data_IF_766338705186
#
_entry.id   IF_766338705186
#
_cell.length_a   1.000
_cell.length_b   1.000
_cell.length_c   1.000
_cell.angle_alpha   90.00
_cell.angle_beta   90.00
_cell.angle_gamma   90.00
#
_symmetry.space_group_name_H-M   'P 1'
#
loop_
_entity.id
_entity.type
_entity.pdbx_description
1 polymer ?
#
# COMPACT_ATOMS: atom_id res chain seq x y z
N UNK A 1 -5.51 -9.97 47.17
CA UNK A 1 -6.54 -11.22 46.06
C UNK A 1 -7.32 -10.67 44.50
N UNK A 2 -6.43 -10.63 43.68
CA UNK A 2 -7.26 -10.24 42.25
C UNK A 2 -8.85 -10.69 42.30
N UNK A 3 -9.82 -10.03 41.92
CA UNK A 3 -11.05 -9.99 41.79
C UNK A 3 -11.16 -11.18 40.65
N UNK A 4 -12.17 -11.92 40.94
CA UNK A 4 -11.94 -13.41 39.83
C UNK A 4 -12.42 -13.07 38.47
N UNK A 5 -13.25 -11.50 38.46
CA UNK A 5 -12.59 -10.85 36.73
C UNK A 5 -11.90 -10.59 36.31
N UNK A 6 -10.62 -10.09 37.50
CA UNK A 6 -9.44 -9.55 36.18
C UNK A 6 -8.96 -10.81 36.33
N UNK A 7 -8.83 -11.97 36.88
CA UNK A 7 -8.14 -13.04 36.88
C UNK A 7 -8.85 -13.85 35.41
N UNK A 8 -9.75 -13.79 35.04
CA UNK A 8 -10.50 -14.19 33.76
C UNK A 8 -10.37 -13.32 32.97
N UNK A 9 -10.40 -12.05 32.78
CA UNK A 9 -9.53 -11.07 31.99
C UNK A 9 -8.31 -11.17 31.47
N UNK A 10 -7.24 -11.53 32.35
CA UNK A 10 -5.90 -11.99 32.53
C UNK A 10 -5.57 -13.11 32.08
N UNK A 11 -6.18 -14.31 31.95
CA UNK A 11 -6.13 -15.55 31.97
C UNK A 11 -6.87 -15.33 30.42
N UNK A 12 -7.75 -15.20 29.70
CA UNK A 12 -8.10 -14.75 28.32
C UNK A 12 -7.47 -14.04 27.75
N UNK A 13 -6.66 -13.00 28.18
CA UNK A 13 -5.15 -12.64 26.90
C UNK A 13 -4.76 -13.46 27.55
N UNK A 14 -4.19 -13.82 28.68
CA UNK A 14 -2.70 -14.74 28.27
C UNK A 14 -3.02 -16.30 27.14
N UNK A 15 -4.43 -16.70 27.46
CA UNK A 15 -4.75 -18.40 27.06
C UNK A 15 -4.82 -17.76 25.23
N UNK A 16 -4.54 -16.91 25.25
CA UNK A 16 -4.56 -16.10 23.29
C UNK A 16 -3.40 -15.96 23.03
N UNK A 17 -2.68 -15.80 23.40
CA UNK A 17 -0.66 -16.21 23.23
C UNK A 17 -0.04 -17.27 23.43
N UNK A 18 -0.51 -18.64 22.54
CA UNK A 18 0.24 -19.14 21.81
C UNK A 18 1.60 -18.37 20.84
N UNK A 19 1.93 -17.62 21.48
CA UNK A 19 3.44 -16.87 20.53
C UNK A 19 4.05 -18.12 19.95
N UNK A 20 3.94 -18.30 18.62
CA UNK A 20 5.11 -19.33 18.11
C UNK A 20 6.01 -18.57 17.71
N UNK A 21 6.66 -18.81 18.71
CA UNK A 21 8.59 -18.08 18.29
C UNK A 21 9.26 -19.11 17.44
N UNK A 22 9.48 -18.27 16.01
CA UNK A 22 9.93 -19.33 15.02
C UNK A 22 11.36 -18.54 15.03
N UNK A 23 12.59 -19.58 15.43
CA UNK A 23 14.02 -18.81 14.93
C UNK A 23 13.99 -19.74 13.29
N UNK A 24 14.47 -18.65 12.83
CA UNK A 24 14.76 -18.52 10.87
C UNK A 24 14.49 -19.98 10.24
N UNK A 25 13.20 -19.65 9.53
CA UNK A 25 12.63 -20.60 9.24
C UNK A 25 12.41 -20.60 7.59
N UNK A 26 12.81 -21.21 6.60
CA UNK A 26 12.74 -21.94 5.24
C UNK A 26 11.14 -22.31 5.41
N UNK A 27 10.07 -22.16 4.48
CA UNK A 27 8.75 -23.19 5.10
C UNK A 27 8.98 -24.10 3.25
N UNK A 28 8.83 -25.31 3.48
CA UNK A 28 8.69 -25.96 2.44
C UNK A 28 7.12 -26.66 2.77
N UNK A 29 6.32 -26.79 1.32
CA UNK A 29 5.10 -27.25 1.11
C UNK A 29 4.31 -26.57 1.98
N UNK A 30 2.78 -27.14 2.29
CA UNK A 30 1.95 -26.44 2.83
C UNK A 30 2.04 -26.17 4.70
N UNK A 31 2.38 -25.27 5.37
CA UNK A 31 2.48 -24.66 6.61
C UNK A 31 1.40 -23.83 7.25
N UNK A 32 0.67 -23.98 8.06
CA UNK A 32 -0.21 -23.42 8.98
C UNK A 32 0.09 -22.75 10.53
N UNK A 33 0.33 -21.87 10.68
CA UNK A 33 0.42 -21.14 11.58
C UNK A 33 -0.75 -20.25 12.14
N UNK A 34 -1.12 -19.81 13.68
CA UNK A 34 -1.98 -19.79 13.59
C UNK A 34 -1.34 -18.84 15.32
N UNK A 35 -2.24 -17.55 15.27
CA UNK A 35 -2.23 -16.88 16.53
C UNK A 35 -1.23 -15.72 15.96
N UNK A 36 -0.88 -15.38 17.64
CA UNK A 36 0.65 -14.35 17.19
C UNK A 36 2.23 -14.47 16.56
N UNK A 37 2.63 -14.23 15.60
CA UNK A 37 3.77 -14.86 15.17
C UNK A 37 5.22 -13.69 15.41
N UNK A 38 6.31 -14.11 16.18
CA UNK A 38 7.54 -13.22 15.81
C UNK A 38 8.28 -13.64 15.26
N UNK A 39 9.17 -13.55 14.35
CA UNK A 39 10.09 -13.97 13.54
C UNK A 39 11.48 -13.47 13.79
N UNK A 40 12.58 -13.71 14.42
CA UNK A 40 13.49 -12.62 14.52
C UNK A 40 14.64 -13.27 13.52
N UNK A 41 14.87 -14.19 12.78
CA UNK A 41 15.63 -14.70 11.87
C UNK A 41 14.99 -14.81 10.44
N UNK A 42 15.64 -14.80 9.15
CA UNK A 42 15.33 -14.49 8.37
C UNK A 42 14.03 -15.33 7.66
N UNK A 43 12.45 -14.84 7.20
CA UNK A 43 11.81 -16.08 6.73
C UNK A 43 12.02 -16.44 5.48
N UNK A 44 12.28 -17.35 4.78
CA UNK A 44 11.61 -18.19 3.31
C UNK A 44 10.63 -18.68 3.21
N UNK A 45 9.72 -18.62 2.17
CA UNK A 45 8.93 -19.30 1.43
C UNK A 45 8.82 -20.01 -0.02
N UNK A 46 9.68 -21.12 0.24
CA UNK A 46 9.88 -21.82 -0.94
C UNK A 46 8.84 -21.51 -2.25
N UNK A 47 9.49 -22.19 -3.58
CA UNK A 47 9.00 -22.17 -4.52
C UNK A 47 7.42 -23.36 -4.37
N UNK A 48 6.28 -23.61 -4.84
CA UNK A 48 5.35 -24.25 -4.50
C UNK A 48 4.88 -24.79 -2.95
N UNK A 49 5.44 -23.97 -2.16
CA UNK A 49 5.32 -23.15 -1.16
C UNK A 49 4.24 -22.74 -0.19
N UNK A 50 3.50 -23.12 0.60
CA UNK A 50 2.22 -22.24 1.44
C UNK A 50 2.67 -21.73 2.89
N UNK A 51 2.79 -20.83 3.62
CA UNK A 51 2.97 -20.23 4.53
C UNK A 51 2.02 -19.38 4.83
N UNK A 52 0.39 -19.75 5.43
CA UNK A 52 -0.91 -19.25 6.11
C UNK A 52 -0.33 -18.84 7.39
N UNK A 53 -1.00 -17.77 8.18
CA UNK A 53 -1.17 -17.09 9.17
C UNK A 53 -2.29 -16.78 9.79
N UNK A 54 -2.84 -17.62 10.25
CA UNK A 54 -4.37 -17.27 10.77
C UNK A 54 -4.71 -16.56 12.21
N UNK A 55 -5.19 -15.72 11.85
CA UNK A 55 -5.55 -14.74 12.98
C UNK A 55 -4.23 -14.22 13.49
N UNK A 56 -4.23 -13.30 14.75
CA UNK A 56 -2.97 -12.52 15.38
C UNK A 56 -3.53 -11.07 15.64
N UNK A 57 -3.36 -10.30 16.74
CA UNK A 57 -2.89 -8.89 17.01
C UNK A 57 -1.91 -8.56 16.15
N UNK A 58 -0.53 -9.12 16.38
CA UNK A 58 0.83 -8.99 15.51
C UNK A 58 1.68 -9.94 15.36
N UNK A 59 2.19 -9.34 14.02
CA UNK A 59 2.90 -10.22 13.05
C UNK A 59 4.43 -9.54 12.96
N UNK A 60 5.27 -10.33 13.56
CA UNK A 60 6.98 -9.35 13.32
C UNK A 60 7.90 -10.21 12.80
N UNK A 61 8.49 -9.97 11.42
CA UNK A 61 9.41 -10.36 11.04
C UNK A 61 11.11 -9.26 10.91
N UNK A 62 11.73 -9.73 11.79
CA UNK A 62 12.41 -8.51 12.09
C UNK A 62 14.11 -8.50 11.23
N UNK A 63 13.93 -9.22 10.59
CA UNK A 63 15.03 -10.15 9.52
C UNK A 63 14.20 -9.98 8.28
N UNK A 64 14.78 -10.61 7.24
CA UNK A 64 14.11 -10.40 5.96
C UNK A 64 13.16 -11.07 5.62
N UNK A 65 12.60 -10.98 4.88
CA UNK A 65 11.17 -11.63 4.18
C UNK A 65 11.59 -12.22 2.53
N UNK A 66 11.99 -13.28 1.97
CA UNK A 66 11.97 -13.94 1.18
C UNK A 66 10.49 -15.19 0.32
N UNK A 67 9.30 -14.52 -0.35
CA UNK A 67 8.35 -15.11 -0.36
C UNK A 67 9.16 -15.71 -1.71
N UNK A 68 8.69 -17.13 -2.73
CA UNK A 68 8.88 -17.55 -3.68
C UNK A 68 7.70 -18.33 -4.01
N UNK A 69 6.76 -18.74 -3.31
CA UNK A 69 5.42 -19.44 -2.87
C UNK A 69 4.32 -18.64 -2.80
N UNK A 70 3.54 -19.07 -1.90
CA UNK A 70 2.36 -18.04 -1.06
C UNK A 70 2.97 -17.00 0.23
N UNK A 71 3.03 -16.55 0.96
CA UNK A 71 2.84 -16.14 2.24
C UNK A 71 1.17 -15.16 2.25
N UNK A 72 0.60 -15.75 3.21
CA UNK A 72 -0.73 -14.84 3.28
C UNK A 72 -0.68 -15.08 4.90
N UNK A 73 -1.05 -13.70 5.58
CA UNK A 73 -1.39 -13.43 6.93
C UNK A 73 -3.03 -13.13 6.85
N UNK A 74 -3.88 -14.06 7.36
CA UNK A 74 -4.99 -13.46 7.63
C UNK A 74 -5.75 -13.23 8.51
N UNK A 75 -6.79 -12.72 8.99
CA UNK A 75 -7.40 -12.53 10.01
C UNK A 75 -8.90 -13.51 9.74
N UNK A 76 -9.11 -14.60 10.59
CA UNK A 76 -10.68 -15.24 10.74
C UNK A 76 -10.83 -14.91 11.55
N UNK A 77 -11.41 -14.04 12.85
CA UNK A 77 -11.76 -13.96 13.48
C UNK A 77 -12.48 -12.93 13.83
N UNK A 78 -13.79 -11.93 13.60
CA UNK A 78 -14.61 -11.35 13.24
C UNK A 78 -14.72 -10.51 14.81
N UNK A 79 -13.83 -10.61 15.70
CA UNK A 79 -13.99 -10.25 17.60
C UNK A 79 -13.01 -9.75 17.49
N UNK A 80 -11.53 -9.92 16.19
CA UNK A 80 -9.99 -9.42 16.60
C UNK A 80 -10.43 -7.70 16.04
N UNK A 81 -9.59 -7.23 17.23
CA UNK A 81 -9.58 -5.68 17.23
C UNK A 81 -9.26 -5.00 15.69
N UNK A 82 -7.94 -5.71 15.34
CA UNK A 82 -6.95 -5.56 14.22
C UNK A 82 -5.79 -5.69 14.28
N UNK A 83 -5.16 -6.22 13.01
CA UNK A 83 -3.78 -6.88 13.02
C UNK A 83 -2.83 -5.75 12.71
N UNK A 84 -1.53 -6.19 13.37
CA UNK A 84 -0.59 -5.29 13.15
C UNK A 84 0.62 -6.47 12.55
N UNK A 85 0.67 -5.52 10.82
CA UNK A 85 2.08 -6.82 10.82
C UNK A 85 3.60 -5.40 10.03
N UNK A 86 4.14 -6.04 10.87
CA UNK A 86 5.69 -5.44 10.91
C UNK A 86 6.90 -5.93 10.05
N UNK A 87 7.09 -5.64 9.20
CA UNK A 87 8.56 -6.17 8.82
C UNK A 87 9.98 -4.98 8.53
N UNK A 88 10.39 -5.46 9.59
CA UNK A 88 11.57 -4.50 9.73
C UNK A 88 12.95 -4.69 8.45
N UNK A 89 12.93 -5.74 8.45
CA UNK A 89 14.23 -6.56 7.16
C UNK A 89 13.35 -6.18 5.77
N UNK A 90 14.20 -6.15 4.98
CA UNK A 90 13.65 -6.58 3.48
C UNK A 90 12.80 -7.24 3.22
N UNK A 91 12.05 -6.62 2.11
CA UNK A 91 11.14 -7.71 1.13
C UNK A 91 11.41 -7.76 0.33
N UNK A 92 11.46 -9.38 -0.34
CA UNK A 92 11.70 -10.23 -1.58
C UNK A 92 10.57 -10.86 -1.76
N UNK A 93 9.72 -10.03 -2.81
CA UNK A 93 8.92 -10.54 -3.04
C UNK A 93 8.40 -11.02 -4.45
N UNK A 94 8.27 -12.83 -4.97
CA UNK A 94 8.32 -13.64 -5.96
C UNK A 94 7.02 -14.18 -6.24
N UNK A 95 6.39 -14.60 -5.72
CA UNK A 95 4.97 -15.38 -5.44
C UNK A 95 3.67 -14.86 -4.95
N UNK A 96 3.00 -14.96 -4.43
CA UNK A 96 1.55 -14.20 -3.44
C UNK A 96 1.98 -14.04 -2.19
N UNK A 97 2.01 -12.30 -1.58
CA UNK A 97 2.08 -12.36 -0.55
C UNK A 97 0.23 -11.52 -0.38
N UNK A 98 0.02 -11.94 1.03
CA UNK A 98 -1.58 -11.64 1.14
C UNK A 98 -1.17 -11.24 2.53
N UNK A 99 -2.06 -10.09 2.65
CA UNK A 99 -2.43 -9.63 4.43
C UNK A 99 -3.27 -9.04 4.23
N UNK A 100 -4.84 -9.84 5.18
CA UNK A 100 -6.36 -9.36 5.03
C UNK A 100 -6.61 -9.62 6.29
N UNK A 101 -6.90 -8.54 6.45
CA UNK A 101 -7.73 -8.16 7.93
C UNK A 101 -9.25 -7.32 7.67
N UNK A 102 -9.88 -7.73 6.58
CA UNK A 102 -11.17 -7.51 6.34
C UNK A 102 -12.13 -8.22 7.38
N UNK A 103 -11.52 -9.34 7.86
CA UNK A 103 -12.53 -10.02 9.37
C UNK A 103 -12.87 -8.75 10.74
N UNK A 104 -11.55 -8.45 10.97
CA UNK A 104 -11.51 -7.48 11.97
C UNK A 104 -13.04 -6.11 12.11
N UNK A 105 -12.52 -5.79 13.48
CA UNK A 105 -13.55 -4.60 13.69
C UNK A 105 -12.87 -3.54 13.23
N UNK A 106 -11.56 -3.30 13.61
CA UNK A 106 -10.36 -1.95 13.07
C UNK A 106 -9.56 -2.12 11.66
N UNK A 107 -9.00 -1.29 11.51
CA UNK A 107 -8.24 -0.88 10.47
C UNK A 107 -6.94 -1.87 10.76
N UNK A 108 -6.27 -1.84 9.65
CA UNK A 108 -4.82 -2.77 9.76
C UNK A 108 -3.74 -1.70 9.49
N UNK A 109 -2.93 -2.43 10.49
CA UNK A 109 -1.33 -1.58 10.46
C UNK A 109 -0.37 -2.41 9.48
N UNK A 110 -0.25 -2.25 8.39
CA UNK A 110 0.96 -2.91 7.67
C UNK A 110 2.15 -2.11 7.49
N UNK A 111 3.24 -2.30 8.48
CA UNK A 111 4.65 -1.50 8.31
C UNK A 111 5.68 -2.53 7.51
N UNK A 112 6.14 -1.71 6.82
CA UNK A 112 7.72 -2.60 6.75
C UNK A 112 8.92 -0.88 6.27
N UNK A 113 10.00 -1.58 6.62
CA UNK A 113 11.11 -0.72 7.02
C UNK A 113 12.70 -1.08 6.62
N UNK A 114 12.31 -2.34 6.01
CA UNK A 114 13.35 -2.60 5.32
C UNK A 114 14.59 -1.86 4.41
N UNK A 115 15.90 -1.86 4.20
CA UNK A 115 16.69 -1.35 3.09
C UNK A 115 16.35 -1.40 2.04
N UNK A 116 15.56 -2.19 1.12
CA UNK A 116 15.46 -2.78 -0.14
C UNK A 116 13.84 -3.52 0.19
N UNK A 117 12.86 -3.03 -0.99
CA UNK A 117 11.55 -3.24 -1.06
C UNK A 117 11.87 -4.01 -2.92
N UNK A 118 11.26 -5.36 -2.73
CA UNK A 118 11.30 -5.64 -4.08
C UNK A 118 9.82 -6.92 -4.52
N UNK A 119 9.36 -6.19 -5.59
CA UNK A 119 7.82 -6.92 -5.88
C UNK A 119 8.14 -7.54 -7.25
N UNK A 120 8.09 -8.82 -7.21
CA UNK A 120 7.98 -9.31 -8.87
C UNK A 120 6.66 -10.34 -9.06
N UNK A 121 6.22 -10.59 -7.68
CA UNK A 121 4.88 -11.22 -7.98
C UNK A 121 3.54 -10.69 -7.58
N UNK A 122 2.72 -11.11 -6.74
CA UNK A 122 1.25 -10.55 -6.46
C UNK A 122 1.51 -9.87 -4.87
N UNK A 123 1.18 -8.61 -4.50
CA UNK A 123 1.31 -8.16 -3.43
C UNK A 123 -0.28 -8.05 -2.83
N UNK A 124 -0.74 -8.67 -2.29
CA UNK A 124 -2.45 -7.93 -1.32
C UNK A 124 -2.54 -7.07 -0.34
N UNK A 125 -2.68 -6.18 0.23
CA UNK A 125 -2.86 -5.69 1.33
C UNK A 125 -4.62 -5.51 1.55
N UNK A 126 -5.57 -6.13 2.30
CA UNK A 126 -6.75 -5.81 2.56
C UNK A 126 -7.18 -5.26 3.94
N UNK A 127 -7.33 -4.37 4.19
CA UNK A 127 -7.96 -3.93 5.52
C UNK A 127 -9.38 -3.54 5.27
N UNK A 128 -10.14 -3.73 7.03
CA UNK A 128 -11.45 -3.54 7.05
C UNK A 128 -11.66 -2.00 7.13
N UNK A 129 -13.01 -1.50 6.57
CA UNK A 129 -13.71 0.28 6.53
C UNK A 129 -13.66 -0.14 8.06
N UNK A 130 -12.75 1.43 8.86
CA UNK A 130 -12.73 1.59 10.09
C UNK A 130 -13.60 2.16 10.50
N UNK A 131 -14.29 1.89 11.44
CA UNK A 131 -15.02 2.46 12.69
C UNK A 131 -14.49 3.51 13.23
N UNK A 132 -13.51 3.56 13.62
CA UNK A 132 -12.76 4.92 14.55
C UNK A 132 -10.96 4.81 13.92
N UNK A 133 -10.58 3.99 13.83
CA UNK A 133 -8.87 4.18 13.14
C UNK A 133 -8.70 3.76 11.64
N UNK A 134 -8.65 4.01 11.06
CA UNK A 134 -8.45 3.52 9.77
C UNK A 134 -7.27 2.72 9.35
N UNK A 135 -6.73 1.65 8.25
CA UNK A 135 -6.10 1.53 8.12
C UNK A 135 -4.74 1.98 7.57
N UNK A 136 -3.30 1.53 7.79
CA UNK A 136 -2.07 2.10 7.45
C UNK A 136 -1.46 1.40 6.81
N UNK A 137 -0.95 1.53 5.62
CA UNK A 137 -0.31 0.66 4.97
C UNK A 137 1.46 1.16 4.09
N UNK A 138 2.65 1.13 5.00
CA UNK A 138 3.46 1.83 5.00
C UNK A 138 4.45 1.03 4.87
N UNK A 139 5.18 1.09 3.10
CA UNK A 139 5.96 0.39 3.05
C UNK A 139 7.56 1.44 2.97
N UNK A 140 8.15 1.52 3.68
CA UNK A 140 9.57 2.56 3.49
C UNK A 140 10.80 1.29 3.11
N UNK A 141 11.45 1.78 2.01
CA UNK A 141 12.56 1.14 1.75
C UNK A 141 13.08 2.58 0.84
N UNK A 142 14.65 2.35 1.04
CA UNK A 142 15.20 3.04 0.09
C UNK A 142 15.84 2.47 -1.12
N UNK A 143 15.75 1.58 -1.19
CA UNK A 143 15.42 0.93 -2.91
C UNK A 143 14.02 0.12 -3.07
N UNK A 144 13.23 1.11 -3.61
CA UNK A 144 12.09 0.30 -3.98
C UNK A 144 11.75 -0.47 -5.23
N UNK A 145 11.84 -1.67 -5.73
CA UNK A 145 10.94 -1.57 -6.97
C UNK A 145 10.04 -2.84 -6.85
N UNK A 146 8.65 -2.26 -7.60
CA UNK A 146 8.13 -3.18 -7.91
C UNK A 146 7.46 -3.37 -9.80
N UNK A 147 7.66 -4.65 -10.07
CA UNK A 147 7.41 -5.10 -11.64
C UNK A 147 6.16 -5.89 -11.43
N UNK A 148 5.42 -6.52 -10.52
CA UNK A 148 4.80 -6.69 -10.19
C UNK A 148 2.99 -6.34 -9.97
N UNK A 149 2.17 -6.88 -9.15
CA UNK A 149 1.18 -6.19 -9.09
C UNK A 149 1.54 -5.86 -7.46
N UNK A 150 1.07 -4.69 -6.91
CA UNK A 150 0.42 -4.60 -5.70
C UNK A 150 -0.83 -3.94 -5.33
N UNK A 151 -1.54 -4.46 -5.11
CA UNK A 151 -3.32 -3.86 -4.63
C UNK A 151 -3.24 -3.42 -2.85
N UNK A 152 -4.02 -2.63 -2.92
CA UNK A 152 -4.28 -1.72 -1.57
C UNK A 152 -5.63 -1.82 -1.53
N UNK A 153 -7.00 -2.77 -0.79
CA UNK A 153 -7.79 -2.67 -0.25
C UNK A 153 -8.33 -2.35 0.32
N UNK A 154 -9.44 -1.68 1.11
CA UNK A 154 -10.13 -1.75 1.44
C UNK A 154 -11.66 -2.01 1.96
N UNK A 155 -11.96 -2.53 2.38
CA UNK A 155 -13.48 -3.39 2.53
C UNK A 155 -14.63 -2.16 2.78
N UNK A 156 -14.74 -1.50 2.02
CA UNK A 156 -16.27 -0.67 2.00
C UNK A 156 -16.12 0.69 0.82
N UNK A 157 -16.95 1.43 0.84
CA UNK A 157 -16.95 2.49 0.01
C UNK A 157 -16.16 4.06 0.77
N UNK A 158 -15.46 4.22 1.49
CA UNK A 158 -14.73 5.30 1.81
C UNK A 158 -13.27 5.02 2.47
N UNK A 159 -12.48 6.40 1.73
CA UNK A 159 -11.23 6.03 2.17
C UNK A 159 -10.57 6.97 2.88
N UNK A 160 -12.04 8.06 3.64
CA UNK A 160 -11.55 9.27 4.60
C UNK A 160 -10.10 8.73 5.35
N UNK A 161 -10.04 7.42 6.05
CA UNK A 161 -9.17 7.41 7.54
C UNK A 161 -8.22 6.37 6.60
N UNK A 162 -8.17 6.06 5.90
CA UNK A 162 -7.04 4.89 5.06
C UNK A 162 -6.03 5.44 4.38
N UNK A 163 -5.31 4.97 3.88
CA UNK A 163 -3.48 5.86 3.91
C UNK A 163 -2.87 4.72 3.58
N UNK A 164 -2.28 4.84 2.28
CA UNK A 164 -0.83 4.14 1.58
C UNK A 164 0.09 4.85 1.16
N UNK A 165 1.42 4.73 2.16
CA UNK A 165 2.35 5.28 1.97
C UNK A 165 3.51 4.35 1.45
N UNK A 166 4.33 4.98 0.49
CA UNK A 166 4.98 3.88 -0.18
C UNK A 166 6.35 4.43 -0.28
N UNK A 167 7.66 3.78 -0.30
CA UNK A 167 8.85 4.63 -0.94
C UNK A 167 9.13 5.41 0.65
N UNK A 168 10.79 5.89 0.93
CA UNK A 168 11.25 6.37 1.43
C UNK A 168 10.42 8.03 2.12
N UNK A 169 10.44 7.98 3.87
CA UNK A 169 9.90 9.61 3.87
C UNK A 169 11.01 10.90 3.91
N UNK A 170 11.10 11.07 2.55
CA UNK A 170 12.87 11.57 2.78
C UNK A 170 12.32 12.61 1.56
N UNK A 171 12.80 14.16 1.70
CA UNK A 171 13.00 15.15 0.66
C UNK A 171 14.06 14.41 -0.11
N UNK A 172 14.81 14.02 -0.58
CA UNK A 172 16.13 13.76 -1.30
C UNK A 172 15.99 13.17 -2.47
N UNK A 173 16.09 13.89 -3.62
CA UNK A 173 15.97 13.69 -4.71
C UNK A 173 16.13 12.24 -5.59
N UNK A 174 17.30 11.52 -4.78
CA UNK A 174 17.88 10.55 -4.99
C UNK A 174 17.27 9.20 -5.29
N UNK A 175 16.06 9.65 -4.57
CA UNK A 175 15.06 8.22 -3.51
C UNK A 175 13.90 7.96 -4.07
N UNK A 176 13.30 7.33 -5.02
CA UNK A 176 12.53 7.10 -5.97
C UNK A 176 11.53 5.67 -5.60
N UNK A 177 10.37 5.60 -6.16
CA UNK A 177 9.94 4.30 -5.96
C UNK A 177 9.60 3.65 -7.93
N UNK A 178 10.56 2.92 -7.89
CA UNK A 178 10.74 2.47 -9.17
C UNK A 178 9.53 1.10 -9.11
N UNK A 179 8.46 1.87 -10.02
CA UNK A 179 7.55 0.76 -10.40
C UNK A 179 6.87 0.86 -12.10
N UNK A 180 7.25 -0.78 -12.19
CA UNK A 180 7.53 -1.05 -13.95
C UNK A 180 5.76 -2.04 -13.98
N UNK A 181 5.16 -2.17 -12.62
CA UNK A 181 4.12 -3.01 -13.24
C UNK A 181 2.94 -2.66 -12.52
N UNK A 182 2.03 -2.76 -11.57
CA UNK A 182 0.40 -2.12 -11.47
C UNK A 182 0.50 -1.90 -10.12
N UNK A 183 0.08 -0.66 -9.55
CA UNK A 183 -0.20 -0.48 -8.52
C UNK A 183 -1.36 -0.22 -8.35
N UNK A 184 -2.99 -1.20 -7.65
CA UNK A 184 -4.19 -0.82 -7.53
C UNK A 184 -4.50 -0.43 -6.15
N UNK A 185 -5.52 0.41 -6.14
CA UNK A 185 -5.91 1.75 -5.33
C UNK A 185 -7.53 1.20 -5.01
N UNK A 186 -8.28 0.91 -4.43
CA UNK A 186 -9.44 0.97 -3.63
C UNK A 186 -9.98 0.89 -2.64
N UNK A 187 -10.93 2.05 -2.37
CA UNK A 187 -11.71 2.47 -1.21
C UNK A 187 -10.61 2.97 0.02
N UNK A 188 -9.10 3.67 -0.58
CA UNK A 188 -8.24 4.08 0.27
C UNK A 188 -7.40 5.14 -0.18
N UNK A 189 -6.73 5.99 0.76
CA UNK A 189 -5.90 7.34 -0.04
C UNK A 189 -4.08 6.76 -0.24
N UNK A 190 -3.95 7.25 -1.63
CA UNK A 190 -2.17 6.81 -1.75
C UNK A 190 -1.95 8.07 -1.85
N UNK A 191 -1.02 8.52 -0.74
CA UNK A 191 0.44 9.95 -0.94
C UNK A 191 1.31 9.32 -1.57
N UNK A 192 1.52 9.80 -2.51
CA UNK A 192 2.79 9.81 -3.28
C UNK A 192 3.87 11.03 -3.32
N UNK A 193 4.25 10.86 -2.01
CA UNK A 193 5.34 11.69 -1.65
C UNK A 193 6.95 11.90 -1.94
N UNK A 194 7.31 10.82 -2.75
CA UNK A 194 8.54 10.62 -3.23
C UNK A 194 8.16 10.37 -5.07
N UNK A 195 9.50 11.05 -6.02
CA UNK A 195 9.33 10.53 -6.91
C UNK A 195 8.74 9.40 -7.65
N UNK A 196 7.61 9.03 -8.72
CA UNK A 196 7.68 7.40 -9.32
C UNK A 196 7.89 7.06 -10.27
N UNK A 197 8.68 6.37 -10.69
CA UNK A 197 9.38 6.48 -11.96
C UNK A 197 9.70 4.68 -12.26
N UNK A 198 9.63 4.46 -14.04
CA UNK A 198 9.52 2.95 -14.43
C UNK A 198 8.80 3.44 -15.86
N UNK A 199 9.61 2.60 -16.73
CA UNK A 199 8.77 2.64 -17.98
C UNK A 199 7.70 2.18 -17.96
N UNK A 200 6.50 1.96 -18.49
CA UNK A 200 5.13 1.47 -18.72
C UNK A 200 4.42 1.01 -17.39
N UNK A 201 5.18 1.26 -16.13
CA UNK A 201 4.03 1.22 -14.75
C UNK A 201 2.86 1.92 -14.84
N UNK A 202 2.10 1.72 -13.88
CA UNK A 202 0.61 1.62 -13.82
C UNK A 202 0.14 1.96 -12.42
N UNK A 203 -0.32 3.12 -12.16
CA UNK A 203 -1.11 3.33 -10.47
C UNK A 203 -2.78 3.68 -11.23
N UNK A 204 -3.56 2.32 -10.68
CA UNK A 204 -4.68 2.52 -11.23
C UNK A 204 -5.97 2.96 -10.03
N UNK A 205 -6.56 4.15 -9.67
CA UNK A 205 -7.02 4.48 -8.91
C UNK A 205 -8.50 4.15 -9.22
N UNK A 206 -8.70 3.13 -8.13
CA UNK A 206 -10.58 2.57 -8.45
C UNK A 206 -11.28 3.15 -7.59
N UNK A 207 -12.36 2.68 -7.64
CA UNK A 207 -13.76 2.98 -6.34
C UNK A 207 -13.31 3.98 -4.89
N UNK A 208 -13.53 4.87 -5.12
CA UNK A 208 -13.09 5.88 -3.52
C UNK A 208 -12.08 5.78 -3.47
N UNK A 209 -11.29 5.85 -3.77
CA UNK A 209 -9.60 5.86 -3.74
C UNK A 209 -9.21 7.69 -4.12
N UNK A 210 -8.23 8.07 -3.68
CA UNK A 210 -7.82 9.30 -3.85
C UNK A 210 -6.01 8.96 -3.86
N UNK A 211 -5.27 8.93 -5.31
CA UNK A 211 -4.21 9.05 -5.13
C UNK A 211 -4.06 10.42 -5.47
N UNK A 212 -3.16 11.19 -3.96
CA UNK A 212 -2.39 12.49 -3.75
C UNK A 212 -1.13 12.41 -4.70
N UNK A 213 -1.04 12.87 -5.90
CA UNK A 213 0.40 13.64 -5.95
C UNK A 213 1.31 14.75 -5.90
N UNK A 214 2.01 14.59 -4.83
CA UNK A 214 2.59 15.51 -4.27
C UNK A 214 4.31 15.73 -4.66
N UNK A 215 5.11 15.83 -5.35
CA UNK A 215 5.92 16.07 -5.86
C UNK A 215 6.96 17.19 -5.14
N UNK A 216 7.58 17.77 -4.44
CA UNK A 216 8.65 18.78 -4.00
C UNK A 216 9.63 18.92 -4.82
N UNK A 217 9.75 17.72 -5.93
CA UNK A 217 11.31 17.33 -6.24
C UNK A 217 11.16 17.55 -7.83
N UNK A 218 12.28 18.31 -8.61
CA UNK A 218 12.23 18.38 -9.73
C UNK A 218 12.92 17.32 -10.95
N UNK A 219 12.51 16.16 -10.35
CA UNK A 219 12.25 14.34 -11.09
C UNK A 219 11.03 14.70 -11.81
N UNK A 220 11.26 14.65 -13.22
CA UNK A 220 9.70 14.48 -14.38
C UNK A 220 9.45 13.12 -13.94
N UNK A 221 8.33 12.61 -13.86
CA UNK A 221 7.75 11.38 -14.09
C UNK A 221 7.65 10.82 -15.18
N UNK A 222 8.81 10.41 -15.61
CA UNK A 222 9.13 9.45 -16.53
C UNK A 222 8.13 8.09 -16.44
N UNK A 223 7.02 8.47 -17.82
CA UNK A 223 6.29 7.19 -18.21
C UNK A 223 5.63 6.45 -17.14
N UNK A 224 4.98 6.63 -16.22
CA UNK A 224 4.05 6.14 -15.44
C UNK A 224 2.82 6.96 -15.99
N UNK A 225 1.63 6.20 -15.87
CA UNK A 225 0.19 5.91 -16.45
C UNK A 225 -0.79 6.02 -15.07
N UNK A 226 -1.11 7.02 -14.52
CA UNK A 226 -2.30 7.18 -13.73
C UNK A 226 -3.43 6.76 -14.53
N UNK A 227 -4.28 5.88 -13.74
CA UNK A 227 -5.47 5.33 -14.69
C UNK A 227 -6.61 5.86 -13.72
N UNK A 228 -7.77 6.23 -13.95
CA UNK A 228 -9.04 6.50 -13.22
C UNK A 228 -9.98 5.58 -13.58
N UNK A 229 -9.88 4.13 -12.92
CA UNK A 229 -10.98 3.23 -13.58
C UNK A 229 -12.46 3.63 -12.79
N UNK A 230 -12.54 3.85 -12.15
CA UNK A 230 -13.97 4.53 -11.72
C UNK A 230 -14.52 5.91 -11.73
N UNK A 231 -16.14 6.21 -11.61
CA UNK A 231 -16.66 7.24 -11.59
C UNK A 231 -16.41 7.91 -10.43
N UNK A 232 -15.65 7.30 -9.10
CA UNK A 232 -15.43 8.07 -7.57
C UNK A 232 -13.99 8.17 -7.48
N UNK A 233 -13.13 7.65 -8.65
CA UNK A 233 -11.47 8.07 -8.48
C UNK A 233 -11.42 9.68 -8.59
N UNK A 234 -10.14 9.54 -7.78
CA UNK A 234 -9.75 11.25 -7.29
C UNK A 234 -8.39 11.38 -7.28
N UNK A 235 -7.69 11.87 -8.58
CA UNK A 235 -6.42 12.47 -8.30
C UNK A 235 -6.14 13.99 -8.00
N UNK A 236 -5.51 13.98 -7.00
CA UNK A 236 -5.28 14.92 -6.32
C UNK A 236 -3.71 16.01 -6.12
N UNK A 237 -3.80 16.76 -7.56
CA UNK A 237 -2.21 17.55 -7.45
C UNK A 237 -2.18 18.16 -6.52
N UNK A 238 -0.85 17.83 -5.85
CA UNK A 238 -0.57 19.05 -4.61
C UNK A 238 0.47 19.96 -4.85
N UNK A 239 1.09 19.50 -6.17
CA UNK A 239 2.70 20.29 -6.44
C UNK A 239 3.49 19.70 -7.24
N UNK A 240 3.51 20.16 -8.44
CA UNK A 240 4.68 19.90 -9.38
C UNK A 240 5.45 20.64 -9.78
N UNK A 241 6.76 20.84 -8.81
CA UNK A 241 7.15 21.58 -9.05
C UNK A 241 8.39 20.94 -9.49
N UNK A 242 9.42 20.99 -11.20
CA UNK A 242 10.03 20.21 -12.02
C UNK A 242 8.82 19.09 -12.55
N UNK A 243 7.85 18.67 -12.81
CA UNK A 243 7.46 18.15 -13.56
C UNK A 243 6.65 18.71 -14.64
N UNK A 244 7.89 17.73 -15.63
CA UNK A 244 7.41 17.93 -17.23
C UNK A 244 5.70 17.57 -17.90
N UNK A 245 5.04 16.61 -17.72
CA UNK A 245 4.09 16.18 -17.67
C UNK A 245 3.12 15.42 -17.16
N UNK A 246 1.82 14.97 -16.73
CA UNK A 246 1.29 14.23 -15.98
C UNK A 246 0.90 12.95 -17.30
N UNK A 247 0.76 11.57 -17.19
CA UNK A 247 -0.09 10.62 -18.17
C UNK A 247 -0.98 10.31 -17.43
N UNK A 248 -2.74 10.82 -17.48
CA UNK A 248 -3.42 10.09 -17.06
C UNK A 248 -4.86 9.38 -18.11
N UNK A 249 -5.36 8.65 -17.46
CA UNK A 249 -6.14 7.55 -18.44
C UNK A 249 -7.53 7.82 -17.65
N UNK A 250 -8.51 7.19 -18.36
CA UNK A 250 -9.81 7.02 -17.88
C UNK A 250 -10.42 8.25 -17.00
N UNK A 251 -10.07 9.53 -17.28
CA UNK A 251 -10.12 11.04 -16.89
C UNK A 251 -11.67 11.33 -17.68
N UNK A 252 -12.79 11.66 -17.35
CA UNK A 252 -14.50 11.84 -17.34
C UNK A 252 -15.27 10.85 -16.84
N UNK A 253 -16.55 10.22 -16.87
CA UNK A 253 -17.40 9.96 -16.26
C UNK A 253 -17.68 10.52 -14.48
N UNK A 254 -17.62 11.99 -14.21
CA UNK A 254 -17.71 12.29 -12.92
C UNK A 254 -16.36 11.82 -11.94
N UNK A 255 -15.15 11.27 -12.46
CA UNK A 255 -14.23 10.76 -11.49
C UNK A 255 -13.58 12.59 -12.01
N UNK A 256 -12.46 13.08 -10.99
CA UNK A 256 -12.35 14.03 -10.49
C UNK A 256 -10.19 14.26 -10.42
N UNK A 257 -10.12 15.42 -11.12
CA UNK A 257 -8.63 16.03 -10.92
C UNK A 257 -9.15 17.55 -10.01
N UNK A 258 -8.22 17.04 -8.68
CA UNK A 258 -8.22 18.50 -7.95
C UNK A 258 -6.97 18.87 -8.12
N UNK A 259 -6.88 20.11 -7.87
CA UNK A 259 -5.76 21.26 -7.79
C UNK A 259 -6.01 21.58 -5.92
N UNK A 260 -4.24 21.78 -5.78
CA UNK A 260 -4.06 22.46 -4.28
C UNK A 260 -4.33 23.61 -4.29
N UNK A 261 -4.20 24.59 -5.77
CA UNK A 261 -4.52 26.07 -5.68
C UNK A 261 -5.77 26.21 -6.40
N UNK A 262 -6.54 26.99 -6.65
CA UNK A 262 -7.31 27.61 -7.32
C UNK A 262 -6.67 27.69 -8.83
N UNK A 263 -7.64 26.86 -9.89
CA UNK A 263 -7.47 26.59 -11.39
C UNK A 263 -7.76 28.11 -11.49
N UNK A 264 -6.72 29.18 -12.51
CA UNK A 264 -7.06 30.14 -12.69
C UNK A 264 -7.80 30.50 -14.38
N UNK A 265 -7.13 29.17 -14.95
CA UNK A 265 -6.76 29.25 -16.53
C UNK A 265 -7.14 27.35 -16.52
N UNK A 266 -7.81 26.97 -17.52
CA UNK A 266 -7.20 25.50 -18.54
C UNK A 266 -7.64 25.95 -19.90
N UNK A 267 -7.32 24.91 -20.74
CA UNK A 267 -7.17 24.89 -22.27
C UNK A 267 -6.96 22.99 -22.57
N UNK A 268 -7.81 22.64 -23.28
CA UNK A 268 -7.89 21.39 -23.61
C UNK A 268 -7.57 20.92 -25.59
N UNK A 269 -6.67 20.66 -25.80
CA UNK A 269 -6.43 20.07 -27.20
C UNK A 269 -6.67 18.99 -27.48
N UNK A 270 -7.52 19.15 -28.46
CA UNK A 270 -8.21 17.58 -28.54
C UNK A 270 -7.37 16.61 -29.44
N UNK A 271 -6.36 17.27 -30.42
CA UNK A 271 -5.49 16.53 -31.14
C UNK A 271 -4.18 15.90 -31.08
N UNK A 272 -3.95 16.61 -28.99
CA UNK A 272 -2.66 16.04 -28.49
C UNK A 272 -3.22 15.15 -27.41
N UNK A 273 -4.69 15.14 -26.97
CA UNK A 273 -5.56 14.92 -25.50
C UNK A 273 -4.81 15.72 -24.36
N UNK A 274 -3.56 16.66 -24.23
CA UNK A 274 -3.07 17.82 -23.11
C UNK A 274 -4.16 18.58 -22.92
N UNK A 275 -4.45 18.80 -21.72
CA UNK A 275 -4.97 19.31 -21.05
C UNK A 275 -3.88 20.28 -19.89
N UNK A 276 -3.70 21.51 -20.14
CA UNK A 276 -2.98 22.56 -19.92
C UNK A 276 -4.00 23.37 -18.99
N UNK A 277 -3.43 23.28 -17.49
CA UNK A 277 -3.76 24.08 -16.21
C UNK A 277 -3.01 24.87 -15.71
N UNK A 278 -3.30 26.37 -15.58
CA UNK A 278 -2.81 27.22 -14.91
C UNK A 278 -3.27 27.32 -13.06
N UNK A 279 -2.99 27.08 -12.21
CA UNK A 279 -3.05 27.38 -10.88
C UNK A 279 -2.15 28.85 -10.52
N UNK A 280 -2.68 29.74 -9.52
CA UNK A 280 -2.02 30.67 -9.22
C UNK A 280 -0.46 30.17 -8.80
N UNK A 281 0.02 29.94 -9.03
CA UNK A 281 1.47 29.15 -8.89
C UNK A 281 2.22 28.35 -10.05
N UNK A 282 1.30 27.62 -10.68
CA UNK A 282 1.71 26.45 -11.78
C UNK A 282 1.21 26.25 -12.92
N UNK A 283 2.62 26.10 -13.88
CA UNK A 283 2.06 25.69 -15.06
C UNK A 283 2.15 24.38 -15.45
N UNK A 284 0.60 23.54 -15.42
CA UNK A 284 1.04 21.67 -15.44
C UNK A 284 0.17 21.55 -16.96
N UNK A 285 0.70 20.48 -17.24
CA UNK A 285 0.47 20.01 -18.56
C UNK A 285 0.23 18.24 -17.99
N UNK A 286 -1.07 18.06 -18.56
CA UNK A 286 -1.92 16.35 -17.96
C UNK A 286 -1.88 15.89 -19.35
N UNK A 287 -1.64 14.99 -20.13
CA UNK A 287 -2.34 14.13 -21.20
C UNK A 287 -3.34 13.38 -20.55
N UNK A 288 -4.36 13.58 -20.64
CA UNK A 288 -5.96 12.86 -20.61
C UNK A 288 -5.95 11.92 -21.13
N UNK A 289 -5.40 11.68 -22.60
CA UNK A 289 -6.01 11.30 -23.54
C UNK A 289 -7.13 11.94 -24.34
N UNK A 290 -7.08 11.40 -25.86
CA UNK A 290 -7.79 12.05 -27.11
C UNK A 290 -9.60 12.08 -26.56
#
# INVERSE_FOLDING_TARGET
MLSTKQFLVTAAFMLSFFSTFAFGRTFEGNTVLNGLTIFILPVTVTADSNLVIKSGLIHNFFSSITNRGGLYICETKSTNVGMTVLAAGNINNYGTFVVDDSAALTGLTFKSAGIKFYNAGDFFIVGKKPLITGSVFRIWALSFHNEGVMSFYQKGTSNFLSTVELGPETLVDALHVTNTGTICLRSINMHARVAFEGQDGCIDVGAYSTLTVNHLISRPVKSQTIYMSDESSIVYIKSLLGLTSLTVRGFGNNNKIFFRITVLYYTYNTASGVLTVIDGLNFIRIDIGT
#
